data_IF_818772650683
#
_entry.id   IF_818772650683
#
_cell.length_a   1.000
_cell.length_b   1.000
_cell.length_c   1.000
_cell.angle_alpha   90.00
_cell.angle_beta   90.00
_cell.angle_gamma   90.00
#
_symmetry.space_group_name_H-M   'P 1'
#
loop_
_entity.id
_entity.type
_entity.pdbx_description
1 polymer ?
#
# COMPACT_ATOMS: atom_id res chain seq x y z
N UNK A 1 -14.36 13.33 -1.04
CA UNK A 1 -13.71 13.64 0.07
C UNK A 1 -13.36 12.78 0.80
N UNK A 2 -14.24 11.69 1.47
CA UNK A 2 -13.94 10.84 2.61
C UNK A 2 -13.11 9.41 2.38
N UNK A 3 -13.31 9.18 0.52
CA UNK A 3 -12.82 7.93 0.12
C UNK A 3 -11.34 8.01 -0.01
N UNK A 4 -10.43 8.83 -0.22
CA UNK A 4 -9.25 9.39 -0.68
C UNK A 4 -8.32 9.31 0.55
N UNK A 5 -9.16 9.82 1.69
CA UNK A 5 -8.69 10.12 2.97
C UNK A 5 -8.57 8.30 3.74
N UNK A 6 -9.52 7.92 3.30
CA UNK A 6 -10.09 6.46 3.75
C UNK A 6 -9.17 5.43 3.62
N UNK A 7 -8.96 5.85 2.17
CA UNK A 7 -8.02 5.00 1.74
C UNK A 7 -6.69 5.27 1.85
N UNK A 8 -6.37 6.30 1.62
CA UNK A 8 -4.56 6.42 2.22
C UNK A 8 -4.25 6.43 3.66
N UNK A 9 -5.15 5.91 4.64
CA UNK A 9 -5.31 5.76 5.67
C UNK A 9 -4.94 3.82 5.76
N UNK A 10 -5.57 3.56 5.29
CA UNK A 10 -5.74 2.00 4.87
C UNK A 10 -4.78 1.24 4.58
N UNK A 11 -3.95 1.95 3.16
CA UNK A 11 -2.66 1.92 2.89
C UNK A 11 -1.49 2.30 3.73
N UNK A 12 -0.80 3.28 4.46
CA UNK A 12 -0.41 3.63 5.32
C UNK A 12 -0.35 2.54 6.88
N UNK A 13 -1.26 1.89 7.30
CA UNK A 13 -1.53 0.99 8.02
C UNK A 13 -1.21 -0.29 7.88
N UNK A 14 -1.71 -0.40 6.74
CA UNK A 14 -1.11 -2.11 5.86
C UNK A 14 0.46 -2.06 5.47
N UNK A 15 1.05 -0.96 5.13
CA UNK A 15 2.73 -0.34 5.17
C UNK A 15 2.98 -0.38 6.65
N UNK A 16 2.69 0.17 7.34
CA UNK A 16 3.12 0.35 8.51
C UNK A 16 3.28 -1.55 9.27
N UNK A 17 2.41 -2.13 9.31
CA UNK A 17 1.91 -3.10 9.97
C UNK A 17 2.96 -4.33 9.11
N UNK A 18 3.31 -4.50 7.71
CA UNK A 18 3.87 -5.06 7.12
C UNK A 18 5.75 -4.59 7.58
N UNK A 19 5.49 -3.57 7.88
CA UNK A 19 7.08 -2.54 7.44
C UNK A 19 7.56 -3.73 9.20
N UNK A 20 6.96 -3.16 10.03
CA UNK A 20 6.98 -3.84 11.95
C UNK A 20 7.10 -5.63 11.39
N UNK A 21 6.43 -6.07 10.93
CA UNK A 21 6.45 -7.74 10.92
C UNK A 21 8.39 -8.02 9.76
N UNK A 22 8.50 -7.10 8.93
CA UNK A 22 10.09 -7.52 8.52
C UNK A 22 10.93 -6.83 9.44
N UNK A 23 10.54 -6.07 10.30
CA UNK A 23 12.01 -5.98 11.38
C UNK A 23 12.10 -7.11 12.56
N UNK A 24 11.07 -7.77 12.51
CA UNK A 24 10.73 -9.28 13.52
C UNK A 24 11.50 -10.10 12.82
N UNK A 25 11.14 -10.17 11.33
CA UNK A 25 10.95 -11.57 10.87
C UNK A 25 12.11 -11.06 9.08
N UNK A 26 13.59 -11.53 9.85
CA UNK A 26 14.40 -11.29 8.60
C UNK A 26 14.77 -12.28 8.10
N UNK A 27 13.40 -12.78 7.25
CA UNK A 27 13.76 -13.72 6.04
C UNK A 27 13.47 -12.80 4.51
N UNK A 28 14.99 -13.22 4.05
CA UNK A 28 15.16 -12.56 2.58
C UNK A 28 14.22 -12.67 1.61
N UNK A 29 13.78 -13.56 1.19
CA UNK A 29 12.33 -13.81 0.70
C UNK A 29 11.30 -12.91 1.11
N UNK A 30 10.76 -12.99 1.90
CA UNK A 30 9.84 -12.30 2.65
C UNK A 30 10.36 -10.77 2.16
N UNK A 31 11.06 -10.09 2.55
CA UNK A 31 11.62 -8.92 2.01
C UNK A 31 11.28 -8.61 0.97
N UNK A 32 11.44 -9.27 0.07
CA UNK A 32 11.80 -9.11 -1.66
C UNK A 32 9.78 -8.80 -2.04
N UNK A 33 9.15 -10.03 -1.39
CA UNK A 33 7.63 -9.92 -1.46
C UNK A 33 6.83 -8.96 -1.35
N UNK A 34 7.66 -8.09 0.06
CA UNK A 34 6.82 -7.45 0.61
C UNK A 34 6.77 -6.00 0.06
N UNK A 35 8.81 -6.24 -0.41
CA UNK A 35 8.28 -4.44 -1.09
C UNK A 35 7.84 -4.61 -2.48
N UNK A 36 7.83 -5.89 -3.18
CA UNK A 36 7.07 -6.08 -4.37
C UNK A 36 5.43 -5.32 -4.08
N UNK A 37 4.79 -5.95 -3.32
CA UNK A 37 3.64 -5.75 -2.56
C UNK A 37 3.45 -4.47 -2.82
N UNK A 38 4.29 -3.85 -1.64
CA UNK A 38 3.94 -2.50 -0.96
C UNK A 38 4.39 -1.29 -2.83
N UNK A 39 4.95 -1.93 -3.57
CA UNK A 39 4.60 -1.10 -4.61
C UNK A 39 3.76 -1.35 -5.50
N UNK A 40 3.45 -2.31 -6.37
CA UNK A 40 2.08 -2.78 -6.12
C UNK A 40 0.55 -2.24 -6.13
N UNK A 41 0.59 -2.27 -3.85
CA UNK A 41 -0.54 -1.43 -3.95
C UNK A 41 -0.23 -0.28 -3.86
N UNK A 42 0.66 0.65 -3.78
CA UNK A 42 1.05 1.97 -3.86
C UNK A 42 0.41 2.36 -5.46
N UNK A 43 1.16 1.59 -6.62
CA UNK A 43 0.63 1.86 -8.27
C UNK A 43 -1.22 1.76 -8.11
N UNK A 44 -1.77 0.77 -7.22
CA UNK A 44 -2.93 0.45 -7.40
C UNK A 44 -3.95 1.03 -7.12
N UNK A 45 -3.17 2.22 -5.84
CA UNK A 45 -4.00 2.84 -5.06
C UNK A 45 -4.19 4.27 -6.13
N UNK A 46 -2.82 4.54 -6.40
CA UNK A 46 -2.73 5.58 -7.81
C UNK A 46 -3.79 5.49 -8.82
N UNK A 47 -4.24 4.43 -9.31
CA UNK A 47 -4.62 4.36 -10.00
C UNK A 47 -6.04 4.14 -9.86
N UNK A 48 -6.51 3.74 -8.50
CA UNK A 48 -7.43 4.07 -8.12
C UNK A 48 -8.15 5.27 -8.21
N UNK A 49 -7.12 6.22 -7.80
CA UNK A 49 -7.40 7.65 -7.67
C UNK A 49 -7.91 8.47 -8.90
N UNK A 50 -6.71 7.92 -9.63
CA UNK A 50 -7.20 8.19 -10.98
C UNK A 50 -7.97 8.00 -12.07
N UNK A 51 -8.63 7.07 -11.99
CA UNK A 51 -10.15 6.40 -12.10
C UNK A 51 -10.85 7.48 -11.52
N UNK A 52 -10.77 7.42 -10.30
CA UNK A 52 -12.61 7.99 -9.81
C UNK A 52 -12.10 9.56 -9.13
N UNK A 53 -11.15 10.04 -10.03
CA UNK A 53 -10.84 11.23 -10.68
C UNK A 53 -11.22 12.02 -11.86
N UNK A 54 -11.72 11.18 -13.13
CA UNK A 54 -12.20 11.02 -14.09
C UNK A 54 -13.27 11.83 -14.04
N UNK A 55 -13.94 13.34 -14.59
CA UNK A 55 -15.26 13.25 -14.48
C UNK A 55 -15.66 12.36 -15.61
N UNK A 56 -16.58 11.78 -15.38
CA UNK A 56 -17.62 11.08 -16.05
C UNK A 56 -18.82 12.08 -15.93
#
# INVERSE_FOLDING_TARGET
MTNLITGLIGLALMIAFLGILLVWIKAIPLIIIVVCVVVLAVIDFVRSLRTNGAPR
#
